data_IF_394922377137
#
_entry.id   IF_394922377137
#
_cell.length_a   1.000
_cell.length_b   1.000
_cell.length_c   1.000
_cell.angle_alpha   90.00
_cell.angle_beta   90.00
_cell.angle_gamma   90.00
#
_symmetry.space_group_name_H-M   'P 1'
#
loop_
_entity.id
_entity.type
_entity.pdbx_description
1 polymer ?
#
# COMPACT_ATOMS: atom_id res chain seq x y z
N UNK A 1 -26.27 -8.62 6.27
CA UNK A 1 -25.31 -8.01 6.33
C UNK A 1 -24.67 -7.50 5.40
N UNK A 2 -23.92 -7.14 5.00
CA UNK A 2 -23.71 -6.96 4.70
C UNK A 2 -22.64 -7.28 3.50
N UNK A 3 -23.25 -8.04 2.46
CA UNK A 3 -22.57 -8.36 1.28
C UNK A 3 -22.55 -6.97 0.44
N UNK A 4 -22.86 -5.95 0.83
CA UNK A 4 -22.39 -4.48 0.38
C UNK A 4 -21.11 -4.42 0.69
N UNK A 5 -20.81 -4.35 2.23
CA UNK A 5 -19.70 -3.74 2.58
C UNK A 5 -18.87 -5.11 2.58
N UNK A 6 -18.66 -6.32 2.50
CA UNK A 6 -18.12 -7.30 2.02
C UNK A 6 -17.37 -6.87 0.42
N UNK A 7 -18.32 -6.23 -0.51
CA UNK A 7 -18.27 -6.33 -1.73
C UNK A 7 -17.30 -4.98 -1.87
N UNK A 8 -16.93 -4.11 -1.30
CA UNK A 8 -16.55 -2.66 -1.02
C UNK A 8 -14.91 -3.25 -0.36
N UNK A 9 -15.06 -4.17 0.08
CA UNK A 9 -13.68 -4.12 0.86
C UNK A 9 -12.45 -5.17 -0.05
N UNK A 10 -11.70 -4.76 -0.86
CA UNK A 10 -10.25 -4.98 -1.54
C UNK A 10 -9.18 -5.31 -0.86
N UNK A 11 -8.52 -6.26 -1.79
CA UNK A 11 -7.22 -6.29 -1.17
C UNK A 11 -6.08 -6.02 -2.54
N UNK A 12 -4.93 -5.62 -1.73
CA UNK A 12 -3.71 -5.56 -3.15
C UNK A 12 -2.70 -5.94 -2.38
N UNK A 13 -1.89 -6.91 -3.25
CA UNK A 13 -0.28 -7.52 -2.66
C UNK A 13 0.70 -6.48 -3.33
N UNK A 14 1.75 -5.49 -1.78
CA UNK A 14 2.45 -4.32 -2.65
C UNK A 14 3.69 -4.81 -2.25
N UNK A 15 5.02 -4.37 -3.08
CA UNK A 15 6.43 -4.69 -2.67
C UNK A 15 6.96 -3.43 -2.88
N UNK A 16 7.37 -2.83 -1.38
CA UNK A 16 7.89 -2.01 -0.88
C UNK A 16 9.64 -1.89 -1.31
N UNK A 17 10.09 -1.07 -1.75
CA UNK A 17 11.33 -1.54 -1.76
C UNK A 17 11.38 -0.34 -0.60
N UNK A 18 12.78 -0.80 0.22
CA UNK A 18 13.19 0.17 0.86
C UNK A 18 14.75 -0.39 0.97
N UNK A 19 15.55 1.02 1.69
CA UNK A 19 16.96 1.28 1.55
C UNK A 19 17.47 1.24 3.40
N UNK A 20 16.37 0.64 4.04
CA UNK A 20 16.80 0.25 5.77
C UNK A 20 15.31 0.21 6.64
N UNK A 21 15.45 0.43 7.90
CA UNK A 21 14.46 -0.15 8.37
C UNK A 21 14.30 1.50 8.49
N UNK A 22 14.52 2.55 8.66
CA UNK A 22 14.13 3.62 8.56
C UNK A 22 13.04 4.56 7.46
N UNK A 23 13.12 3.43 6.67
CA UNK A 23 12.04 3.73 5.29
C UNK A 23 10.95 2.86 5.62
N UNK A 24 11.73 1.62 6.58
CA UNK A 24 10.20 0.69 7.07
C UNK A 24 8.98 1.81 7.92
N UNK A 25 9.97 2.18 8.93
CA UNK A 25 9.02 3.11 9.82
C UNK A 25 8.24 4.08 9.21
N UNK A 26 9.10 5.32 8.24
CA UNK A 26 8.23 5.85 7.29
C UNK A 26 7.22 5.29 6.51
N UNK A 27 7.18 4.28 5.87
CA UNK A 27 6.17 3.93 5.31
C UNK A 27 4.82 3.23 5.84
N UNK A 28 5.29 2.75 7.29
CA UNK A 28 4.28 2.38 8.08
C UNK A 28 3.68 3.63 8.63
N UNK A 29 4.06 4.67 9.10
CA UNK A 29 3.33 5.73 9.43
C UNK A 29 2.94 6.70 8.00
N UNK A 30 2.99 6.56 7.06
CA UNK A 30 2.34 7.22 5.63
C UNK A 30 1.73 6.24 5.57
N UNK A 31 1.30 5.29 5.66
CA UNK A 31 0.53 4.22 5.12
C UNK A 31 -1.04 4.27 5.94
N UNK A 32 -0.66 4.51 7.03
CA UNK A 32 -1.46 4.69 8.69
C UNK A 32 -2.38 5.86 8.17
N UNK A 33 -1.82 6.78 7.56
CA UNK A 33 -2.80 8.25 7.23
C UNK A 33 -3.67 7.93 6.15
N UNK A 34 -3.61 6.89 5.62
CA UNK A 34 -4.25 6.65 4.25
C UNK A 34 -5.71 6.24 4.76
N UNK A 35 -7.16 7.09 4.97
CA UNK A 35 -8.23 6.66 5.35
C UNK A 35 -8.89 5.24 4.62
N UNK A 36 -8.58 5.32 3.76
CA UNK A 36 -9.01 3.97 2.52
C UNK A 36 -8.86 2.59 2.99
N UNK A 37 -7.38 3.05 3.36
CA UNK A 37 -6.48 1.46 3.82
C UNK A 37 -7.21 1.30 5.74
N UNK A 38 -8.24 -0.40 5.47
CA UNK A 38 -8.37 -0.85 6.60
C UNK A 38 -7.60 -1.67 7.67
N UNK A 39 -6.50 -2.11 7.08
CA UNK A 39 -5.57 -3.19 7.43
C UNK A 39 -4.09 -3.31 6.26
N UNK A 40 -3.39 -3.41 7.00
CA UNK A 40 -1.70 -3.70 6.30
C UNK A 40 -1.28 -4.76 7.02
N UNK A 41 -0.84 -6.05 6.29
CA UNK A 41 -0.72 -7.04 6.96
C UNK A 41 1.08 -7.28 6.45
N UNK A 42 1.91 -7.31 7.05
CA UNK A 42 3.32 -7.61 6.64
C UNK A 42 3.43 -9.37 6.14
N UNK A 43 3.84 -9.61 4.70
CA UNK A 43 3.86 -10.87 4.27
C UNK A 43 5.11 -11.47 4.52
N UNK A 44 6.01 -10.17 4.10
CA UNK A 44 7.33 -10.57 3.74
C UNK A 44 8.14 -9.03 3.84
N UNK A 45 9.40 -9.64 4.66
CA UNK A 45 10.26 -8.40 5.08
C UNK A 45 11.91 -9.10 4.81
N UNK A 46 12.27 -8.87 4.13
CA UNK A 46 14.01 -8.87 3.68
C UNK A 46 14.52 -7.31 3.61
N UNK A 47 15.84 -7.75 3.28
CA UNK A 47 16.76 -6.30 4.02
C UNK A 47 16.51 -5.33 3.07
N UNK A 48 16.04 -5.13 1.26
CA UNK A 48 16.00 -3.92 0.95
C UNK A 48 14.46 -3.95 -0.06
N UNK A 49 13.33 -4.81 0.56
CA UNK A 49 12.11 -4.69 0.49
C UNK A 49 11.00 -5.11 1.65
N UNK A 50 9.93 -5.10 1.17
CA UNK A 50 8.94 -5.32 2.09
C UNK A 50 7.67 -5.93 1.20
N UNK A 51 6.88 -6.87 1.34
CA UNK A 51 6.01 -7.32 0.64
C UNK A 51 4.46 -7.16 1.92
N UNK A 52 3.59 -6.04 1.61
CA UNK A 52 2.14 -6.38 2.45
C UNK A 52 1.46 -6.19 1.67
N UNK A 53 0.61 -6.88 2.24
CA UNK A 53 -1.20 -7.16 1.66
C UNK A 53 -1.65 -5.93 2.38
N UNK A 54 -2.36 -5.34 1.91
CA UNK A 54 -3.65 -3.88 1.86
C UNK A 54 -4.82 -4.55 1.51
N UNK A 55 -5.88 -4.24 2.71
CA UNK A 55 -7.43 -4.00 2.90
C UNK A 55 -7.71 -2.51 2.80
N UNK A 56 -8.67 -2.49 1.83
CA UNK A 56 -8.52 -1.18 1.22
C UNK A 56 -9.98 -1.36 1.06
N UNK A 57 -10.85 0.03 1.21
CA UNK A 57 -12.43 0.15 0.64
C UNK A 57 -11.91 0.88 -0.58
N UNK A 58 -13.30 0.72 -1.91
CA UNK A 58 -13.15 1.49 -2.90
C UNK A 58 -12.50 0.45 -4.17
N UNK A 59 -11.38 1.23 -5.11
CA UNK A 59 -10.60 0.73 -6.15
C UNK A 59 -9.70 1.11 -6.13
N UNK A 60 -8.56 0.69 -6.97
CA UNK A 60 -7.57 0.56 -6.95
C UNK A 60 -7.14 2.54 -7.82
N UNK A 61 -7.70 3.26 -8.29
CA UNK A 61 -7.54 4.30 -8.76
C UNK A 61 -8.04 5.19 -7.20
N UNK A 62 -8.79 5.38 -6.76
CA UNK A 62 -8.94 6.20 -5.46
C UNK A 62 -8.16 5.58 -4.36
N UNK A 63 -7.78 4.42 -4.18
CA UNK A 63 -6.39 4.37 -3.45
C UNK A 63 -5.06 4.50 -4.07
N UNK A 64 -5.02 4.73 -5.33
CA UNK A 64 -3.22 5.64 -5.58
C UNK A 64 -3.68 7.07 -5.32
N UNK A 65 -4.15 7.50 -5.40
CA UNK A 65 -4.49 8.80 -5.12
C UNK A 65 -4.60 9.20 -3.97
N UNK A 66 -5.47 8.48 -3.09
CA UNK A 66 -4.83 8.50 -1.63
C UNK A 66 -3.61 8.63 -1.32
N UNK A 67 -3.07 7.52 -1.14
CA UNK A 67 -1.62 7.10 -1.01
C UNK A 67 -0.91 8.11 -1.66
N UNK A 68 -1.04 8.82 -2.66
CA UNK A 68 -0.16 9.86 -3.49
C UNK A 68 -0.20 11.58 -2.23
N UNK A 69 -1.75 11.39 -2.05
CA UNK A 69 -1.56 12.57 -0.37
C UNK A 69 -0.84 12.59 0.34
N UNK A 70 -0.51 11.32 0.91
CA UNK A 70 0.25 10.93 2.06
C UNK A 70 1.88 10.66 1.62
N UNK A 71 2.21 10.82 0.42
CA UNK A 71 3.89 10.65 0.33
C UNK A 71 3.92 9.46 -0.19
N UNK A 72 2.89 8.55 -0.71
CA UNK A 72 3.64 7.45 -1.44
C UNK A 72 3.10 7.47 -2.82
N UNK A 73 4.09 6.76 -3.74
CA UNK A 73 3.56 6.39 -4.75
C UNK A 73 2.86 5.12 -5.41
N UNK A 74 2.39 4.21 -5.87
CA UNK A 74 1.53 3.51 -6.21
C UNK A 74 1.57 3.08 -7.77
N UNK A 75 2.44 1.82 -8.35
CA UNK A 75 2.67 2.08 -9.38
C UNK A 75 2.16 0.07 -9.86
N UNK A 76 1.29 0.20 -10.76
CA UNK A 76 1.26 -1.33 -11.34
C UNK A 76 2.81 -1.69 -12.48
N UNK A 77 3.03 -3.12 -11.99
CA UNK A 77 3.98 -3.42 -12.73
C UNK A 77 3.41 -4.69 -14.00
N UNK A 78 2.88 -3.94 -15.31
CA UNK A 78 2.51 -5.27 -16.26
C UNK A 78 3.50 -6.75 -16.21
N UNK A 79 2.48 -7.41 -16.45
CA UNK A 79 2.71 -8.86 -16.92
C UNK A 79 2.73 -9.28 -15.15
N UNK A 80 3.00 -8.86 -14.24
CA UNK A 80 2.90 -9.24 -12.72
C UNK A 80 1.70 -8.96 -12.05
N UNK A 81 0.98 -9.74 -10.89
CA UNK A 81 -0.18 -9.64 -10.30
C UNK A 81 0.54 -8.43 -9.25
N UNK A 82 1.61 -8.07 -8.92
CA UNK A 82 2.37 -7.42 -7.89
C UNK A 82 2.03 -6.04 -8.05
N UNK A 83 1.78 -5.29 -7.44
CA UNK A 83 1.75 -3.12 -7.11
C UNK A 83 3.26 -3.14 -6.74
N UNK A 84 3.92 -1.67 -7.12
CA UNK A 84 5.02 -1.70 -6.36
C UNK A 84 4.88 -0.45 -5.55
N UNK A 85 4.92 -0.15 -4.56
CA UNK A 85 4.70 0.98 -3.76
C UNK A 85 6.15 1.87 -3.00
N UNK A 86 5.96 3.17 -3.49
CA UNK A 86 7.31 3.64 -3.18
C UNK A 86 6.81 4.74 -2.03
N UNK A 87 7.85 5.32 -0.94
CA UNK A 87 7.97 6.40 -0.48
C UNK A 87 8.53 7.52 -1.29
N UNK A 88 7.63 8.19 -1.74
CA UNK A 88 8.45 10.36 -2.68
C UNK A 88 8.43 10.60 -1.39
N UNK A 89 10.02 11.31 -1.83
CA UNK A 89 10.59 12.11 -0.72
C UNK A 89 10.22 13.87 -1.41
N UNK A 90 9.32 14.26 -1.18
CA UNK A 90 9.11 14.97 -2.16
C UNK A 90 9.37 16.48 -1.94
N UNK A 91 9.91 16.93 -1.60
CA UNK A 91 10.36 18.18 -1.64
C UNK A 91 10.45 18.76 -0.62
#
# INVERSE_FOLDING_TARGET
ANLLDQASELRMRVAVPLRGLDEWLKFRRRIGAVASIKRVDLARLSIDAAEVEILYIGNSGQLALAMAQSGLALKFVPGSALWILRIVEGR
#
